data_IF_703811252468
#
_entry.id   IF_703811252468
#
_cell.length_a   1.000
_cell.length_b   1.000
_cell.length_c   1.000
_cell.angle_alpha   90.00
_cell.angle_beta   90.00
_cell.angle_gamma   90.00
#
_symmetry.space_group_name_H-M   'P 1'
#
loop_
_entity.id
_entity.type
_entity.pdbx_description
1 polymer ?
#
# COMPACT_ATOMS: atom_id res chain seq x y z
N UNK A 1 -14.04 54.22 3.83
CA UNK A 1 -13.45 53.78 2.15
C UNK A 1 -13.81 52.11 2.36
N UNK A 2 -14.67 51.61 1.58
CA UNK A 2 -15.07 50.21 1.35
C UNK A 2 -14.32 49.68 0.49
N UNK A 3 -13.18 48.62 0.78
CA UNK A 3 -12.83 47.71 0.35
C UNK A 3 -13.36 46.52 0.03
N UNK A 4 -14.10 46.68 -0.95
CA UNK A 4 -14.93 45.81 -1.18
C UNK A 4 -14.93 44.61 -2.48
N UNK A 5 -13.92 44.78 -3.19
CA UNK A 5 -13.92 44.14 -4.64
C UNK A 5 -12.06 43.61 -4.11
N UNK A 6 -11.32 42.88 -3.43
CA UNK A 6 -10.78 41.96 -3.44
C UNK A 6 -10.89 40.56 -4.25
N UNK A 7 -10.85 41.42 -5.70
CA UNK A 7 -10.60 39.48 -6.59
C UNK A 7 -10.14 38.58 -5.93
N UNK A 8 -10.10 37.35 -5.46
CA UNK A 8 -9.66 36.39 -5.37
C UNK A 8 -8.84 36.42 -6.00
N UNK A 9 -7.40 36.16 -5.63
CA UNK A 9 -5.87 35.88 -6.22
C UNK A 9 -6.19 34.71 -6.88
N UNK A 10 -6.55 34.93 -8.73
CA UNK A 10 -6.88 33.81 -8.95
C UNK A 10 -5.63 32.64 -8.93
N UNK A 11 -5.82 31.51 -8.17
CA UNK A 11 -4.79 30.75 -8.02
C UNK A 11 -4.83 29.57 -9.57
N UNK A 12 -3.31 30.18 -9.83
CA UNK A 12 -3.25 28.91 -11.67
C UNK A 12 -3.85 27.78 -11.09
N UNK A 13 -4.48 27.39 -12.33
CA UNK A 13 -4.91 26.19 -12.72
C UNK A 13 -3.87 24.71 -12.46
N UNK A 14 -4.75 23.91 -11.90
CA UNK A 14 -4.03 22.70 -11.25
C UNK A 14 -3.53 22.11 -12.94
N UNK A 15 -2.23 21.99 -12.65
CA UNK A 15 -1.23 21.17 -13.93
C UNK A 15 -1.73 19.80 -13.93
N UNK A 16 -2.23 19.14 -14.79
CA UNK A 16 -2.96 18.41 -14.65
C UNK A 16 -2.45 17.26 -16.04
N UNK A 17 -1.41 17.83 -16.58
CA UNK A 17 -0.46 17.39 -17.75
C UNK A 17 0.04 15.42 -17.22
N UNK A 18 -0.44 15.17 -17.91
CA UNK A 18 0.07 13.35 -17.83
C UNK A 18 -1.08 12.75 -16.42
N UNK A 19 -2.08 13.46 -16.39
CA UNK A 19 -3.33 12.90 -15.49
C UNK A 19 -3.70 11.83 -16.90
N UNK A 20 -4.14 10.25 -15.83
CA UNK A 20 -4.28 8.47 -17.59
C UNK A 20 -3.54 8.34 -17.86
N UNK A 21 -2.16 9.08 -18.18
CA UNK A 21 -0.88 8.45 -18.79
C UNK A 21 0.07 8.37 -18.09
N UNK A 22 0.89 9.36 -17.51
CA UNK A 22 2.19 8.79 -16.24
C UNK A 22 1.64 8.83 -15.00
N UNK A 23 0.61 9.72 -14.55
CA UNK A 23 -0.10 9.91 -13.20
C UNK A 23 -1.42 9.20 -13.15
N UNK A 24 -1.77 8.85 -11.99
CA UNK A 24 -2.94 7.93 -11.60
C UNK A 24 -3.74 9.21 -10.95
N UNK A 25 -2.90 9.95 -10.23
CA UNK A 25 -3.83 10.66 -8.75
C UNK A 25 -2.62 12.11 -9.19
N UNK A 26 -3.40 13.09 -9.41
CA UNK A 26 -2.75 14.42 -9.21
C UNK A 26 -3.24 15.58 -8.02
N UNK A 27 -2.13 16.21 -7.11
CA UNK A 27 -2.85 17.16 -6.35
C UNK A 27 -3.40 18.21 -7.07
N UNK A 28 -4.94 18.68 -5.99
CA UNK A 28 -5.56 19.74 -6.88
C UNK A 28 -5.67 21.05 -6.01
N UNK A 29 -5.35 22.09 -6.41
CA UNK A 29 -5.60 23.74 -5.61
C UNK A 29 -7.03 23.86 -5.26
N UNK A 30 -7.10 24.45 -4.07
CA UNK A 30 -8.74 25.03 -4.02
C UNK A 30 -9.51 25.83 -4.97
N UNK A 31 -10.47 25.22 -5.32
CA UNK A 31 -11.31 26.35 -5.96
C UNK A 31 -11.93 26.03 -7.64
N UNK A 32 -10.56 24.68 -7.60
CA UNK A 32 -10.72 24.02 -8.91
C UNK A 32 -11.97 23.00 -9.27
N UNK A 33 -12.34 22.59 -10.57
CA UNK A 33 -13.16 21.56 -11.03
C UNK A 33 -12.71 20.45 -11.47
N UNK A 34 -13.43 19.10 -10.83
CA UNK A 34 -13.08 17.98 -11.16
C UNK A 34 -13.20 17.88 -12.62
N UNK A 35 -11.71 17.87 -13.65
CA UNK A 35 -11.93 17.34 -14.86
C UNK A 35 -13.13 16.08 -15.74
N UNK A 36 -13.48 16.56 -16.87
CA UNK A 36 -14.05 15.47 -17.59
C UNK A 36 -13.16 13.95 -17.30
N UNK A 37 -14.43 12.86 -17.32
CA UNK A 37 -13.67 11.47 -16.90
C UNK A 37 -12.77 11.42 -16.06
N UNK A 38 -12.60 12.31 -14.65
CA UNK A 38 -12.23 12.39 -13.43
C UNK A 38 -12.75 12.28 -12.36
N UNK A 39 -12.12 11.45 -11.30
CA UNK A 39 -13.48 11.67 -9.74
C UNK A 39 -11.94 12.57 -9.17
N UNK A 40 -12.18 13.22 -8.21
CA UNK A 40 -11.50 13.86 -7.01
C UNK A 40 -11.66 13.30 -5.57
N UNK A 41 -10.60 13.06 -4.96
CA UNK A 41 -10.72 12.33 -3.21
C UNK A 41 -10.05 13.67 -2.95
N UNK A 42 -10.98 13.78 -1.34
CA UNK A 42 -10.73 14.69 -0.77
C UNK A 42 -10.23 13.80 0.45
N UNK A 43 -9.34 13.89 1.23
CA UNK A 43 -9.08 13.39 2.66
C UNK A 43 -8.52 14.17 3.44
N UNK A 44 -9.09 13.77 4.62
CA UNK A 44 -8.31 14.62 5.99
C UNK A 44 -6.54 13.86 6.61
N UNK A 45 -6.93 14.72 7.64
CA UNK A 45 -5.27 13.56 8.68
C UNK A 45 -6.22 12.40 9.50
N UNK A 46 -6.90 12.63 9.72
CA UNK A 46 -7.67 11.11 9.82
C UNK A 46 -8.05 10.22 9.36
N UNK A 47 -7.63 10.21 7.86
CA UNK A 47 -7.88 9.64 6.46
C UNK A 47 -9.51 9.13 6.03
N UNK A 48 -10.28 9.98 6.62
CA UNK A 48 -11.84 10.02 6.35
C UNK A 48 -11.26 10.75 4.99
N UNK A 49 -12.16 10.19 4.10
CA UNK A 49 -12.00 10.58 2.52
C UNK A 49 -13.92 10.75 1.95
N UNK A 50 -13.66 11.71 1.20
CA UNK A 50 -15.48 11.92 0.16
C UNK A 50 -14.93 11.80 -0.64
N UNK A 51 -15.81 11.81 -1.92
CA UNK A 51 -15.33 11.31 -3.67
C UNK A 51 -16.19 12.99 -4.05
N UNK A 52 -15.47 13.50 -5.06
CA UNK A 52 -16.44 14.33 -6.11
C UNK A 52 -16.68 13.78 -7.37
N UNK A 53 -17.92 13.69 -7.92
CA UNK A 53 -17.80 13.50 -9.47
C UNK A 53 -17.00 14.42 -10.40
N UNK A 54 -16.75 14.38 -11.69
CA UNK A 54 -16.72 15.11 -12.72
C UNK A 54 -17.69 16.44 -12.23
N UNK A 55 -16.96 17.56 -12.35
CA UNK A 55 -17.55 18.73 -12.82
C UNK A 55 -18.01 19.29 -11.51
N UNK A 56 -17.73 18.57 -10.78
CA UNK A 56 -18.06 18.85 -9.08
C UNK A 56 -17.11 20.17 -8.34
N UNK A 57 -17.52 21.27 -7.86
CA UNK A 57 -16.54 22.00 -6.98
C UNK A 57 -15.20 21.91 -6.03
N UNK A 58 -13.88 21.69 -6.16
CA UNK A 58 -12.95 21.57 -5.18
C UNK A 58 -13.62 22.09 -4.05
N UNK A 59 -14.49 22.12 -3.33
CA UNK A 59 -14.81 22.99 -1.56
C UNK A 59 -13.31 22.13 -0.99
N UNK A 60 -12.20 22.08 -0.90
CA UNK A 60 -11.39 22.11 -0.07
C UNK A 60 -11.41 22.51 1.85
N UNK A 61 -11.54 21.58 2.58
CA UNK A 61 -11.75 21.98 3.83
C UNK A 61 -10.68 22.16 4.50
N UNK A 62 -10.01 23.25 5.66
CA UNK A 62 -9.10 23.12 6.48
C UNK A 62 -8.40 22.13 6.82
N UNK A 63 -7.26 21.68 6.50
CA UNK A 63 -6.89 20.39 6.80
C UNK A 63 -6.80 19.02 5.66
N UNK A 64 -7.77 19.40 4.76
CA UNK A 64 -7.92 18.32 3.70
C UNK A 64 -6.58 18.62 3.32
N UNK A 65 -6.53 17.27 1.80
CA UNK A 65 -6.06 17.40 0.97
C UNK A 65 -6.58 16.73 -0.11
N UNK A 66 -6.26 17.10 -1.44
CA UNK A 66 -7.57 16.90 -2.67
C UNK A 66 -6.46 16.52 -3.94
N UNK A 67 -7.10 15.43 -4.17
CA UNK A 67 -6.45 14.82 -5.36
C UNK A 67 -7.32 14.76 -6.70
N UNK A 68 -7.02 14.65 -7.55
CA UNK A 68 -7.82 14.59 -8.91
C UNK A 68 -7.35 13.24 -9.64
N UNK A 69 -8.11 12.23 -10.04
CA UNK A 69 -7.72 10.90 -10.37
C UNK A 69 -8.55 10.22 -11.34
N UNK A 70 -7.45 9.62 -12.65
CA UNK A 70 -8.73 9.15 -14.06
C UNK A 70 -8.61 7.69 -13.40
N UNK A 71 -10.04 7.13 -13.52
CA UNK A 71 -9.77 5.64 -13.19
C UNK A 71 -9.34 4.63 -14.07
N UNK A 72 -8.98 5.15 -15.08
CA UNK A 72 -8.29 4.11 -16.34
C UNK A 72 -9.10 4.02 -17.36
N UNK A 73 -8.97 2.94 -18.30
CA UNK A 73 -8.29 1.61 -18.01
C UNK A 73 -6.45 1.87 -18.22
N UNK A 74 -5.95 1.02 -16.98
CA UNK A 74 -4.14 1.38 -17.54
C UNK A 74 -3.66 0.24 -17.55
N UNK A 75 -2.77 -0.24 -18.59
CA UNK A 75 -1.98 -1.20 -18.70
C UNK A 75 -0.51 -1.24 -18.58
N UNK A 76 -0.05 -2.30 -17.70
CA UNK A 76 1.17 -2.72 -17.59
C UNK A 76 1.63 -3.95 -17.39
N UNK A 77 3.28 -4.17 -17.82
CA UNK A 77 3.71 -4.90 -18.02
C UNK A 77 4.32 -5.92 -16.74
N UNK A 78 3.93 -6.78 -15.57
CA UNK A 78 4.65 -7.00 -14.32
C UNK A 78 5.69 -8.34 -14.51
N UNK A 79 6.31 -8.28 -13.68
CA UNK A 79 7.54 -9.70 -13.65
C UNK A 79 7.21 -10.99 -12.13
N UNK A 80 6.44 -11.71 -12.89
CA UNK A 80 6.17 -11.94 -11.47
C UNK A 80 7.33 -13.25 -10.82
N UNK A 81 8.06 -13.18 -11.83
CA UNK A 81 9.60 -13.59 -10.96
C UNK A 81 11.07 -13.07 -11.35
N UNK A 82 11.79 -12.41 -10.31
CA UNK A 82 12.98 -11.97 -10.50
C UNK A 82 13.50 -12.50 -11.00
N UNK A 83 13.68 -13.90 -10.66
CA UNK A 83 14.35 -14.87 -11.67
C UNK A 83 14.26 -15.26 -12.99
N UNK A 84 13.15 -15.08 -13.48
CA UNK A 84 12.84 -14.99 -14.83
C UNK A 84 12.19 -13.58 -15.16
N UNK A 85 13.48 -12.78 -15.59
CA UNK A 85 12.27 -11.62 -16.27
C UNK A 85 11.82 -11.53 -17.46
N UNK A 86 11.74 -12.48 -18.30
CA UNK A 86 11.64 -12.77 -19.38
C UNK A 86 10.05 -13.66 -19.75
N UNK A 87 9.44 -14.00 -18.67
CA UNK A 87 8.50 -14.36 -18.59
C UNK A 87 7.59 -13.18 -17.37
N UNK A 88 6.38 -12.65 -18.35
CA UNK A 88 5.61 -11.41 -17.99
C UNK A 88 4.52 -11.76 -17.46
N UNK A 89 3.54 -10.76 -16.60
CA UNK A 89 2.06 -10.36 -16.97
C UNK A 89 1.74 -9.62 -18.03
N UNK A 90 1.04 -9.02 -18.79
CA UNK A 90 0.07 -7.74 -19.16
C UNK A 90 -1.42 -8.18 -18.40
N UNK A 91 -1.04 -6.87 -17.50
CA UNK A 91 -2.16 -6.75 -17.29
C UNK A 91 -2.67 -5.01 -17.30
N UNK A 92 -4.29 -5.21 -17.71
CA UNK A 92 -5.16 -4.25 -17.81
C UNK A 92 -6.32 -3.82 -16.30
N UNK A 93 -6.40 -2.54 -15.79
CA UNK A 93 -7.04 -2.28 -14.77
C UNK A 93 -7.41 -1.26 -14.52
N UNK A 94 -8.31 -0.87 -13.56
CA UNK A 94 -9.20 0.17 -13.53
C UNK A 94 -9.10 0.45 -11.99
N UNK A 95 -9.46 2.05 -11.41
CA UNK A 95 -9.26 2.22 -10.41
C UNK A 95 -10.90 2.19 -9.71
N UNK A 96 -11.23 1.69 -8.47
CA UNK A 96 -12.45 1.13 -8.02
C UNK A 96 -13.73 2.16 -8.14
N UNK A 97 -14.75 2.05 -8.73
CA UNK A 97 -15.63 2.85 -8.80
C UNK A 97 -16.68 3.61 -7.24
N UNK A 98 -16.89 4.54 -7.49
CA UNK A 98 -17.70 4.64 -5.38
C UNK A 98 -18.63 3.85 -5.46
N UNK A 99 -18.39 3.06 -4.26
CA UNK A 99 -19.89 2.07 -4.11
C UNK A 99 -20.50 2.59 -2.50
N UNK A 100 -21.53 3.15 -2.95
CA UNK A 100 -22.36 3.41 -1.78
C UNK A 100 -22.33 2.07 -0.72
N UNK A 101 -21.81 1.02 -1.01
CA UNK A 101 -21.77 0.08 0.63
C UNK A 101 -20.97 0.50 1.45
N UNK A 102 -19.69 0.85 0.95
CA UNK A 102 -18.27 0.88 1.53
C UNK A 102 -18.31 2.42 2.32
N UNK A 103 -18.33 2.44 3.46
CA UNK A 103 -17.82 3.82 4.05
C UNK A 103 -16.78 4.01 3.56
N UNK A 104 -15.80 3.54 3.35
CA UNK A 104 -14.59 3.98 3.08
C UNK A 104 -13.84 3.43 1.40
N UNK A 105 -14.24 3.61 0.81
CA UNK A 105 -13.44 3.22 -0.78
C UNK A 105 -12.12 2.54 -0.22
N UNK A 106 -11.55 1.66 -0.74
CA UNK A 106 -9.76 0.88 -0.82
C UNK A 106 -8.68 2.01 -1.46
N UNK A 107 -9.19 2.74 -2.53
CA UNK A 107 -7.94 3.41 -3.66
C UNK A 107 -8.03 4.44 -2.90
N UNK A 108 -9.39 4.92 -1.92
CA UNK A 108 -9.17 6.04 -1.52
C UNK A 108 -8.06 6.07 0.04
N UNK A 109 -8.37 4.83 0.76
CA UNK A 109 -7.77 4.86 1.73
C UNK A 109 -5.94 4.72 1.10
N UNK A 110 -5.49 4.13 0.27
CA UNK A 110 -4.06 3.74 0.07
C UNK A 110 -3.73 5.63 -0.95
N UNK A 111 -4.70 6.57 -1.29
CA UNK A 111 -4.38 7.79 -1.55
C UNK A 111 -3.93 8.25 -0.21
N UNK A 112 -5.14 8.23 0.86
CA UNK A 112 -4.57 9.03 2.27
C UNK A 112 -3.64 8.40 2.91
N UNK A 113 -3.27 7.10 2.55
CA UNK A 113 -1.89 6.46 3.32
C UNK A 113 -0.68 6.72 2.73
N UNK A 114 -0.50 6.65 1.42
CA UNK A 114 0.72 6.86 0.52
C UNK A 114 0.61 7.21 -0.92
N UNK A 115 -0.57 8.22 -0.64
CA UNK A 115 -0.56 8.92 -2.15
C UNK A 115 0.30 10.33 -2.06
N UNK A 116 1.49 10.88 -1.23
CA UNK A 116 1.81 11.45 -1.20
C UNK A 116 1.76 12.71 -1.63
N UNK A 117 2.66 13.88 -2.92
CA UNK A 117 1.99 14.40 -3.66
C UNK A 117 1.67 14.18 -4.68
N UNK A 118 1.64 13.30 -5.43
CA UNK A 118 1.24 12.17 -6.98
C UNK A 118 1.61 11.00 -6.32
N UNK A 119 0.75 10.26 -7.44
CA UNK A 119 0.72 9.22 -7.92
C UNK A 119 0.85 8.77 -9.12
N UNK A 120 2.23 8.45 -9.22
CA UNK A 120 2.51 7.92 -10.69
C UNK A 120 2.45 6.57 -11.19
N UNK A 121 2.32 6.56 -12.66
CA UNK A 121 1.79 4.94 -12.68
C UNK A 121 3.03 4.34 -12.32
N UNK A 122 4.18 3.94 -12.72
CA UNK A 122 5.42 3.66 -12.47
C UNK A 122 5.42 3.20 -11.32
N UNK A 123 5.64 4.26 -10.35
CA UNK A 123 5.73 3.70 -9.09
C UNK A 123 4.63 3.17 -8.30
N UNK A 124 3.46 3.36 -8.92
CA UNK A 124 2.49 2.10 -8.85
C UNK A 124 2.36 0.63 -9.40
N UNK A 125 2.57 0.62 -10.61
CA UNK A 125 2.95 -0.79 -11.23
C UNK A 125 3.91 -1.42 -10.10
N UNK A 126 5.29 -0.82 -9.69
CA UNK A 126 5.95 -1.00 -8.76
C UNK A 126 5.92 -1.75 -7.34
N UNK A 127 4.77 -1.01 -6.84
CA UNK A 127 3.89 -1.50 -5.85
C UNK A 127 3.23 -2.75 -5.80
N UNK A 128 2.65 -2.70 -6.93
CA UNK A 128 1.71 -4.07 -7.43
C UNK A 128 2.61 -5.35 -7.91
N UNK A 129 3.58 -5.17 -8.49
CA UNK A 129 4.91 -5.81 -8.87
C UNK A 129 5.36 -6.52 -7.63
N UNK A 130 5.48 -5.74 -6.45
CA UNK A 130 5.88 -5.95 -5.22
C UNK A 130 5.25 -7.19 -4.05
N UNK A 131 3.74 -6.76 -4.70
CA UNK A 131 3.06 -7.55 -3.87
C UNK A 131 2.77 -8.43 -4.43
N UNK A 132 2.20 -8.95 -5.62
CA UNK A 132 2.04 -10.04 -6.18
C UNK A 132 3.56 -10.80 -6.05
N UNK A 133 5.10 -10.68 -6.31
CA UNK A 133 6.04 -11.47 -5.98
C UNK A 133 6.45 -11.75 -4.87
N UNK A 134 5.73 -10.98 -3.81
CA UNK A 134 5.80 -11.56 -2.72
C UNK A 134 5.05 -12.66 -2.34
N UNK A 135 3.82 -12.72 -3.20
CA UNK A 135 2.77 -13.75 -2.46
C UNK A 135 3.04 -14.82 -3.16
N UNK A 136 3.88 -14.83 -4.72
CA UNK A 136 4.52 -16.13 -5.02
C UNK A 136 5.62 -16.22 -4.39
N UNK A 137 6.19 -15.77 -3.57
CA UNK A 137 7.25 -15.86 -2.81
C UNK A 137 6.82 -16.91 -1.86
N UNK A 138 5.99 -16.34 -1.17
CA UNK A 138 5.17 -17.31 -0.28
C UNK A 138 4.34 -18.39 -0.37
N UNK A 139 4.39 -18.55 -1.57
CA UNK A 139 3.48 -19.89 -2.33
C UNK A 139 2.17 -19.40 -1.69
N UNK A 140 1.60 -18.44 -1.67
CA UNK A 140 0.21 -17.75 -1.18
C UNK A 140 -0.81 -17.67 -2.42
N UNK A 141 0.25 -16.97 -3.69
CA UNK A 141 -0.74 -17.50 -4.81
C UNK A 141 0.48 -18.39 -5.81
N UNK A 142 0.06 -19.29 -6.28
CA UNK A 142 0.52 -20.03 -7.47
C UNK A 142 0.01 -19.46 -8.90
N UNK A 143 1.55 -19.25 -9.62
CA UNK A 143 1.58 -19.16 -11.17
C UNK A 143 1.50 -20.46 -11.83
N UNK A 144 0.14 -20.84 -12.40
CA UNK A 144 0.34 -22.15 -12.99
C UNK A 144 0.60 -21.98 -14.22
N UNK A 145 1.86 -23.69 -14.83
CA UNK A 145 2.17 -23.57 -16.43
C UNK A 145 1.45 -23.32 -17.07
N UNK A 146 0.30 -23.13 -16.77
CA UNK A 146 -0.57 -22.52 -17.75
C UNK A 146 -1.77 -23.96 -18.97
N UNK A 147 -1.49 -24.62 -17.86
CA UNK A 147 -2.00 -25.80 -18.43
C UNK A 147 -3.44 -26.24 -18.38
N UNK A 148 -4.27 -25.47 -16.95
CA UNK A 148 -5.52 -25.26 -17.31
C UNK A 148 -6.42 -24.00 -17.05
N UNK A 149 -7.55 -24.00 -17.84
CA UNK A 149 -8.22 -22.53 -17.74
C UNK A 149 -8.59 -22.15 -15.93
N UNK A 150 -8.97 -23.33 -15.72
CA UNK A 150 -9.36 -23.61 -13.73
C UNK A 150 -8.08 -22.93 -12.91
N UNK A 151 -7.11 -23.81 -13.02
CA UNK A 151 -6.16 -23.24 -12.53
C UNK A 151 -5.61 -21.40 -12.65
N UNK A 152 -5.55 -20.75 -14.35
CA UNK A 152 -5.64 -19.41 -13.98
C UNK A 152 -6.40 -18.74 -13.68
N UNK A 153 -7.84 -19.10 -13.74
CA UNK A 153 -9.01 -18.61 -13.03
C UNK A 153 -8.66 -18.50 -11.76
N UNK A 154 -7.98 -19.35 -10.99
CA UNK A 154 -7.88 -19.56 -9.49
C UNK A 154 -6.82 -18.12 -9.49
N UNK A 155 -5.65 -18.10 -10.29
CA UNK A 155 -4.65 -17.41 -9.74
C UNK A 155 -5.06 -15.56 -10.09
N UNK A 156 -6.16 -15.90 -11.61
CA UNK A 156 -6.45 -14.13 -11.46
C UNK A 156 -7.13 -13.71 -10.49
N UNK A 157 -8.41 -14.54 -10.04
CA UNK A 157 -9.27 -14.55 -8.67
C UNK A 157 -8.75 -14.38 -7.46
N UNK A 158 -7.35 -14.97 -7.28
CA UNK A 158 -6.11 -14.91 -6.48
C UNK A 158 -5.55 -13.24 -6.21
N UNK A 159 -5.53 -13.07 -7.24
CA UNK A 159 -4.21 -11.71 -8.07
C UNK A 159 -5.13 -10.27 -7.68
N UNK A 160 -6.69 -10.27 -8.54
CA UNK A 160 -7.71 -9.64 -8.11
C UNK A 160 -8.37 -8.87 -6.89
N UNK A 161 -7.83 -10.33 -6.00
CA UNK A 161 -8.69 -10.26 -4.91
C UNK A 161 -7.47 -9.21 -4.22
N UNK A 162 -6.36 -9.70 -4.00
CA UNK A 162 -5.56 -8.85 -3.46
C UNK A 162 -5.20 -7.26 -3.67
N UNK A 163 -5.27 -7.10 -5.14
CA UNK A 163 -5.32 -5.82 -5.66
C UNK A 163 -6.66 -5.06 -5.58
N UNK A 164 -7.33 -5.80 -5.39
CA UNK A 164 -8.80 -4.52 -4.54
C UNK A 164 -8.89 -4.51 -3.37
N UNK A 165 -8.54 -5.56 -2.12
CA UNK A 165 -8.17 -5.71 -1.02
C UNK A 165 -7.61 -4.55 -0.20
N UNK A 166 -6.14 -4.36 -0.88
CA UNK A 166 -5.24 -3.19 -0.65
C UNK A 166 -5.07 -2.27 -1.20
N UNK A 167 -5.58 -2.29 -2.43
CA UNK A 167 -5.24 -0.98 -3.62
C UNK A 167 -6.96 -0.50 -4.23
N UNK A 168 -7.46 -1.14 -3.92
CA UNK A 168 -8.88 -0.52 -4.44
C UNK A 168 -9.03 -0.56 -6.10
N UNK A 169 -8.08 -1.70 -6.42
CA UNK A 169 -8.31 -1.73 -8.02
C UNK A 169 -8.40 -3.26 -8.86
N UNK A 170 -9.66 -3.48 -9.20
CA UNK A 170 -9.87 -3.92 -10.57
C UNK A 170 -9.09 -4.42 -11.46
N UNK A 171 -8.70 -5.78 -11.61
CA UNK A 171 -8.54 -6.21 -12.66
C UNK A 171 -8.80 -6.86 -13.69
N UNK A 172 -8.93 -6.26 -14.95
CA UNK A 172 -9.41 -6.35 -15.84
C UNK A 172 -9.38 -7.91 -16.98
N UNK A 173 -8.57 -7.51 -16.94
CA UNK A 173 -7.17 -8.43 -17.86
C UNK A 173 -5.75 -9.22 -17.21
N UNK A 174 -5.46 -10.01 -17.48
CA UNK A 174 -4.43 -10.34 -16.82
C UNK A 174 -4.38 -11.44 -18.03
N UNK A 175 -2.64 -11.59 -18.26
CA UNK A 175 -2.80 -12.71 -19.45
C UNK A 175 -1.14 -12.81 -19.46
N UNK A 176 -0.22 -14.31 -19.47
CA UNK A 176 1.25 -14.23 -19.45
C UNK A 176 1.55 -13.69 -20.90
N UNK A 177 2.66 -13.06 -20.83
CA UNK A 177 3.38 -12.64 -22.17
C UNK A 177 4.95 -12.89 -21.92
N UNK A 178 5.25 -13.20 -23.22
CA UNK A 178 6.76 -13.23 -23.65
C UNK A 178 7.13 -11.76 -23.41
N UNK A 179 8.06 -11.29 -22.72
CA UNK A 179 8.49 -9.85 -22.15
C UNK A 179 10.19 -10.11 -22.80
N UNK A 180 10.74 -11.28 -23.46
CA UNK A 180 12.14 -11.27 -23.87
C UNK A 180 12.71 -10.63 -24.96
N UNK A 181 11.37 -9.61 -25.73
CA UNK A 181 11.79 -9.16 -26.98
C UNK A 181 11.56 -7.36 -26.49
N UNK A 182 11.13 -7.12 -25.30
CA UNK A 182 11.03 -6.01 -24.98
C UNK A 182 12.21 -5.90 -23.83
N UNK A 183 12.74 -6.97 -23.34
CA UNK A 183 13.69 -6.30 -22.10
C UNK A 183 15.32 -7.15 -22.61
N UNK A 184 16.28 -6.66 -22.82
CA UNK A 184 17.16 -6.83 -23.32
C UNK A 184 17.92 -8.14 -22.22
N UNK A 185 17.84 -8.85 -21.74
CA UNK A 185 18.28 -10.18 -20.90
C UNK A 185 19.54 -10.09 -20.87
N UNK A 186 20.46 -9.80 -21.66
CA UNK A 186 21.55 -9.78 -21.83
C UNK A 186 21.83 -8.82 -20.96
N UNK A 187 22.08 -7.40 -20.90
CA UNK A 187 22.29 -6.16 -20.64
C UNK A 187 21.75 -6.18 -18.61
N UNK A 188 20.71 -7.30 -18.55
CA UNK A 188 20.34 -7.38 -17.31
C UNK A 188 21.09 -8.62 -16.80
N UNK A 189 21.18 -9.33 -17.19
CA UNK A 189 22.41 -10.67 -16.86
C UNK A 189 23.63 -9.61 -16.71
N UNK A 190 24.02 -9.00 -17.11
CA UNK A 190 25.67 -8.48 -17.37
C UNK A 190 25.58 -6.96 -15.99
N UNK A 191 24.28 -6.64 -15.81
CA UNK A 191 24.09 -5.38 -14.97
C UNK A 191 23.91 -6.94 -13.25
N UNK A 192 23.53 -8.04 -13.54
CA UNK A 192 23.23 -8.81 -12.12
C UNK A 192 25.04 -9.20 -11.79
N UNK A 193 25.66 -9.90 -12.67
CA UNK A 193 27.09 -10.32 -13.10
C UNK A 193 28.08 -9.12 -12.32
N UNK A 194 28.06 -7.87 -13.30
CA UNK A 194 28.46 -6.35 -12.35
C UNK A 194 27.61 -6.78 -10.63
N UNK A 195 26.79 -6.60 -10.66
CA UNK A 195 26.61 -6.32 -9.30
C UNK A 195 27.20 -7.35 -8.21
N UNK A 196 27.43 -8.85 -9.31
CA UNK A 196 28.18 -9.88 -8.44
C UNK A 196 29.55 -10.06 -7.44
N UNK A 197 29.13 -9.94 -5.85
CA UNK A 197 30.54 -9.31 -5.47
C UNK A 197 31.30 -10.89 -5.48
N UNK A 198 32.93 -10.74 -5.59
CA UNK A 198 33.61 -11.44 -5.03
C UNK A 198 33.56 -11.39 -3.06
N UNK A 199 33.68 -12.85 -2.50
CA UNK A 199 33.51 -12.44 -1.05
C UNK A 199 34.44 -11.22 -0.50
N UNK A 200 33.17 -10.38 -0.23
CA UNK A 200 33.64 -8.97 0.32
C UNK A 200 32.39 -8.53 0.27
N UNK A 201 32.16 -7.74 1.58
CA UNK A 201 30.97 -7.02 1.87
C UNK A 201 30.57 -6.00 1.27
N UNK A 202 29.82 -5.92 -0.51
CA UNK A 202 29.69 -5.47 -0.65
C UNK A 202 28.21 -4.52 -0.55
N UNK A 203 28.46 -3.12 0.15
CA UNK A 203 27.33 -2.56 -0.11
C UNK A 203 26.60 -2.34 -1.49
N UNK A 204 25.38 -2.46 -1.65
CA UNK A 204 24.63 -2.15 -3.16
C UNK A 204 24.59 -0.72 -2.67
N UNK A 205 24.29 0.09 -3.63
CA UNK A 205 24.28 1.48 -4.03
C UNK A 205 23.14 1.42 -3.15
N UNK A 206 22.80 1.98 -1.85
CA UNK A 206 21.63 2.50 -0.75
C UNK A 206 20.90 3.49 -1.18
N UNK A 207 19.70 3.31 -2.01
CA UNK A 207 19.13 3.98 -1.69
C UNK A 207 18.91 4.87 -0.59
N UNK A 208 19.47 6.24 -0.58
CA UNK A 208 19.81 7.11 0.13
C UNK A 208 18.64 6.95 1.36
N UNK A 209 18.22 5.85 2.16
CA UNK A 209 17.57 5.92 3.27
C UNK A 209 16.51 6.52 4.22
N UNK A 210 16.06 7.18 3.60
CA UNK A 210 16.01 8.69 4.37
C UNK A 210 14.41 8.20 5.35
N UNK A 211 15.23 8.16 6.41
CA UNK A 211 14.79 7.42 7.99
C UNK A 211 13.87 8.22 8.04
N UNK A 212 13.22 9.57 7.98
CA UNK A 212 12.08 10.30 8.40
C UNK A 212 11.07 10.33 7.26
N UNK A 213 11.39 10.39 6.37
CA UNK A 213 10.22 10.06 4.95
C UNK A 213 10.09 8.27 5.32
N UNK A 214 10.32 7.21 5.43
CA UNK A 214 10.29 6.24 5.39
C UNK A 214 9.58 5.49 6.91
N UNK A 215 9.67 6.47 7.55
CA UNK A 215 9.37 6.10 9.45
C UNK A 215 7.82 6.67 9.52
N UNK A 216 7.83 7.90 9.15
CA UNK A 216 6.60 8.59 8.31
C UNK A 216 5.63 8.50 7.95
N UNK A 217 5.92 7.50 6.38
CA UNK A 217 5.27 6.76 5.47
C UNK A 217 4.68 5.73 6.29
N UNK A 218 5.75 4.51 6.70
CA UNK A 218 5.29 3.57 7.56
C UNK A 218 3.96 3.75 9.03
N UNK A 219 4.33 4.68 9.40
CA UNK A 219 3.22 4.97 10.86
C UNK A 219 1.96 5.96 10.19
N UNK A 220 2.31 6.57 8.76
CA UNK A 220 0.63 6.91 8.24
C UNK A 220 -0.13 5.83 7.76
N UNK A 221 0.26 5.19 7.58
CA UNK A 221 0.18 3.36 6.78
C UNK A 221 -0.15 2.98 8.15
N UNK A 222 0.38 2.89 9.11
CA UNK A 222 0.19 1.89 9.82
C UNK A 222 -1.20 2.30 10.93
N UNK A 223 -1.21 3.55 10.88
CA UNK A 223 -2.45 4.26 11.72
C UNK A 223 -3.58 4.23 11.05
N UNK A 224 -3.63 4.66 9.75
CA UNK A 224 -5.02 4.67 8.84
C UNK A 224 -5.07 2.69 8.24
N UNK A 225 -4.13 2.10 7.60
CA UNK A 225 -5.31 0.53 7.09
C UNK A 225 -5.02 -0.27 8.18
N UNK A 226 -4.51 -0.22 8.95
CA UNK A 226 -4.69 -1.30 10.47
C UNK A 226 -6.00 -1.47 11.02
N UNK A 227 -6.60 -0.41 11.58
CA UNK A 227 -8.33 -0.10 12.09
C UNK A 227 -8.45 -0.94 10.89
N UNK A 228 -9.03 -0.93 9.30
CA UNK A 228 -9.09 -1.15 8.66
C UNK A 228 -9.18 -2.53 8.29
N UNK A 229 -8.01 -3.02 8.32
CA UNK A 229 -7.32 -4.72 8.47
C UNK A 229 -8.75 -5.47 9.49
N UNK A 230 -8.04 -4.58 11.01
CA UNK A 230 -8.63 -5.37 11.59
C UNK A 230 -9.91 -5.69 11.79
N UNK A 231 -10.99 -4.51 10.78
CA UNK A 231 -12.51 -4.39 10.96
C UNK A 231 -12.77 -5.78 10.13
N UNK A 232 -11.81 -5.65 8.80
CA UNK A 232 -11.97 -6.76 7.66
C UNK A 232 -11.83 -8.16 7.68
N UNK A 233 -10.78 -8.22 8.96
CA UNK A 233 -10.72 -9.84 9.72
C UNK A 233 -11.80 -9.87 10.95
N UNK A 234 -12.55 -8.47 11.34
CA UNK A 234 -13.85 -9.40 12.19
C UNK A 234 -15.25 -9.61 11.29
N UNK A 235 -14.77 -9.00 9.94
CA UNK A 235 -16.20 -8.95 9.03
C UNK A 235 -16.21 -10.70 8.41
N UNK A 236 -14.79 -10.83 8.24
CA UNK A 236 -14.35 -12.17 7.10
C UNK A 236 -14.46 -13.07 7.73
N UNK A 237 -13.94 -13.65 9.13
CA UNK A 237 -14.30 -14.90 9.72
C UNK A 237 -15.64 -14.77 10.63
N UNK A 238 -16.03 -16.06 9.77
CA UNK A 238 -17.31 -16.77 10.83
C UNK A 238 -16.69 -17.90 11.33
N UNK A 239 -16.30 -17.92 12.91
CA UNK A 239 -15.78 -19.03 13.50
C UNK A 239 -16.80 -20.20 13.49
N UNK A 240 -16.54 -21.37 13.05
CA UNK A 240 -17.48 -22.50 13.27
C UNK A 240 -17.41 -23.20 14.99
N UNK A 241 -16.80 -22.87 15.53
CA UNK A 241 -16.65 -23.64 16.73
C UNK A 241 -16.06 -22.28 18.06
N UNK A 242 -16.14 -22.73 19.20
CA UNK A 242 -15.53 -22.17 20.25
C UNK A 242 -14.09 -22.06 20.37
N UNK A 243 -13.10 -23.23 19.80
CA UNK A 243 -11.47 -22.56 20.25
C UNK A 243 -11.20 -21.90 18.90
N UNK A 244 -11.90 -21.38 17.58
CA UNK A 244 -11.41 -20.95 16.65
C UNK A 244 -12.11 -19.35 16.99
N UNK A 245 -13.12 -19.44 17.52
CA UNK A 245 -13.69 -18.37 17.88
C UNK A 245 -12.98 -17.44 18.79
N UNK A 246 -12.36 -18.07 20.32
CA UNK A 246 -11.71 -17.72 21.35
C UNK A 246 -10.02 -16.96 20.25
N UNK A 247 -9.74 -17.78 19.83
CA UNK A 247 -8.14 -17.63 18.67
C UNK A 247 -8.45 -16.07 17.81
N UNK A 248 -9.42 -16.33 17.30
CA UNK A 248 -9.86 -14.91 16.69
C UNK A 248 -9.90 -13.86 17.53
N UNK A 249 -10.99 -14.06 18.86
CA UNK A 249 -10.84 -12.81 19.65
C UNK A 249 -9.93 -12.53 20.14
N UNK A 250 -8.45 -13.27 20.03
CA UNK A 250 -7.61 -12.72 21.00
C UNK A 250 -6.38 -12.61 19.85
N UNK A 251 -6.99 -12.40 18.87
CA UNK A 251 -6.31 -11.94 17.03
C UNK A 251 -6.12 -10.60 17.26
N UNK A 252 -8.18 -10.11 17.16
CA UNK A 252 -8.54 -8.90 17.35
C UNK A 252 -8.13 -8.54 18.17
N UNK A 253 -7.97 -8.71 19.74
CA UNK A 253 -7.23 -7.89 21.29
C UNK A 253 -5.89 -7.56 20.47
N UNK A 254 -5.03 -8.42 20.11
CA UNK A 254 -3.49 -8.25 19.93
C UNK A 254 -3.58 -7.06 18.81
N UNK A 255 -4.32 -7.22 17.88
CA UNK A 255 -3.95 -6.25 16.61
C UNK A 255 -4.62 -4.72 17.29
N UNK A 256 -5.68 -4.79 18.27
CA UNK A 256 -6.06 -3.62 18.88
C UNK A 256 -4.96 -3.21 19.71
N UNK A 257 -4.46 -3.70 20.49
CA UNK A 257 -3.25 -3.44 21.13
C UNK A 257 -1.97 -2.50 19.97
N UNK A 258 -1.55 -3.43 19.36
CA UNK A 258 -0.95 -2.98 18.15
C UNK A 258 -1.24 -1.50 17.65
N UNK A 259 -2.85 -1.14 17.51
CA UNK A 259 -3.32 0.30 17.03
C UNK A 259 -3.09 0.92 17.51
N UNK A 260 -3.14 0.56 19.25
CA UNK A 260 -3.36 1.81 20.19
C UNK A 260 -2.05 2.31 20.35
N UNK A 261 -1.02 1.70 20.16
CA UNK A 261 0.68 2.04 20.15
C UNK A 261 1.08 2.53 19.50
N UNK A 262 0.50 2.49 17.92
CA UNK A 262 0.98 3.09 16.75
C UNK A 262 0.33 4.55 17.11
N UNK A 263 -0.82 4.70 17.58
CA UNK A 263 -1.16 6.12 18.00
C UNK A 263 -0.30 6.81 19.02
N UNK A 264 0.33 6.19 19.80
CA UNK A 264 1.42 6.71 20.70
C UNK A 264 2.50 7.00 20.97
N UNK A 265 3.49 6.41 19.04
CA UNK A 265 4.17 6.28 18.73
C UNK A 265 5.30 7.72 18.98
N UNK A 266 6.31 7.57 19.82
CA UNK A 266 7.47 8.71 20.01
C UNK A 266 7.89 9.28 18.30
N UNK A 267 8.11 10.82 18.21
CA UNK A 267 8.56 11.21 17.39
C UNK A 267 9.98 11.01 17.09
N UNK A 268 10.68 11.00 15.99
CA UNK A 268 11.39 9.90 15.39
C UNK A 268 12.78 10.87 15.86
N UNK A 269 12.46 12.35 15.44
CA UNK A 269 13.59 13.14 15.59
C UNK A 269 14.34 13.63 17.01
N UNK A 270 13.40 13.42 18.01
CA UNK A 270 13.42 13.18 19.64
C UNK A 270 13.79 12.30 20.34
N UNK A 271 14.92 11.92 21.22
CA UNK A 271 14.56 11.44 22.29
C UNK A 271 13.96 11.57 24.00
N UNK A 272 13.91 12.99 23.91
CA UNK A 272 12.83 13.66 24.75
C UNK A 272 12.96 15.18 24.44
N UNK A 273 11.66 16.36 24.99
CA UNK A 273 11.87 17.58 24.57
C UNK A 273 13.06 18.24 24.35
N UNK A 274 13.39 18.77 23.54
CA UNK A 274 14.43 19.75 23.10
C UNK A 274 15.78 18.74 22.60
N UNK A 275 15.91 17.73 22.81
CA UNK A 275 16.88 16.87 23.02
C UNK A 275 16.63 15.85 21.78
N UNK A 276 17.87 15.83 20.64
CA UNK A 276 17.35 15.28 19.32
C UNK A 276 18.25 13.90 19.57
N UNK A 277 17.09 12.85 18.90
CA UNK A 277 17.34 11.37 19.21
C UNK A 277 18.71 11.31 18.61
N UNK A 278 19.76 10.06 18.58
CA UNK A 278 20.81 10.05 17.61
C UNK A 278 20.52 9.42 16.18
N UNK A 279 21.33 9.67 15.50
CA UNK A 279 21.05 8.87 13.99
C UNK A 279 20.78 7.57 13.59
N UNK A 280 21.97 7.30 14.23
CA UNK A 280 21.89 5.49 14.81
C UNK A 280 20.58 4.81 14.86
N UNK A 281 19.48 5.30 16.06
CA UNK A 281 19.07 4.92 16.46
C UNK A 281 17.52 5.42 15.74
N UNK A 282 17.33 6.93 15.26
CA UNK A 282 16.55 7.30 14.53
C UNK A 282 16.45 6.11 13.07
N UNK A 283 17.73 6.02 12.36
CA UNK A 283 18.00 4.89 11.46
C UNK A 283 16.84 3.37 12.20
N UNK A 284 17.73 2.82 13.32
CA UNK A 284 17.11 1.16 13.89
C UNK A 284 15.12 1.97 14.19
N UNK A 285 15.14 2.79 14.57
CA UNK A 285 13.44 3.16 14.45
C UNK A 285 12.91 2.99 13.22
N UNK A 286 12.97 3.80 12.24
CA UNK A 286 13.00 3.74 10.81
C UNK A 286 12.35 2.42 10.06
N UNK A 287 13.54 1.52 10.50
CA UNK A 287 13.74 -0.02 9.76
C UNK A 287 12.74 -0.82 10.69
N UNK A 288 12.22 -0.28 12.04
CA UNK A 288 11.24 -1.14 12.56
C UNK A 288 10.02 -1.16 12.01
N UNK A 289 9.99 0.35 11.72
CA UNK A 289 8.48 1.18 10.85
C UNK A 289 8.40 0.49 10.00
N UNK A 290 9.40 0.14 8.84
CA UNK A 290 9.35 -0.06 7.41
C UNK A 290 9.24 -1.53 7.72
N UNK A 291 9.68 -2.53 8.78
CA UNK A 291 9.16 -3.69 8.97
C UNK A 291 7.78 -3.77 9.37
N UNK A 292 7.30 -3.24 10.18
CA UNK A 292 6.01 -3.54 10.60
C UNK A 292 4.87 -2.90 9.56
N UNK A 293 5.06 -1.63 8.39
CA UNK A 293 4.55 -1.92 7.48
C UNK A 293 5.03 -2.93 6.40
N UNK A 294 5.89 -3.62 5.69
CA UNK A 294 5.89 -5.20 5.91
C UNK A 294 4.69 -6.18 6.26
N UNK A 295 4.64 -6.40 7.41
CA UNK A 295 3.69 -6.91 8.53
C UNK A 295 2.49 -6.48 7.87
N UNK A 296 1.87 -5.37 7.59
CA UNK A 296 0.91 -5.17 7.87
C UNK A 296 0.08 -5.07 5.98
N UNK A 297 1.21 -5.63 5.00
CA UNK A 297 1.02 -5.83 3.57
C UNK A 297 0.93 -7.23 3.53
N UNK A 298 1.29 -8.50 4.71
CA UNK A 298 1.14 -9.59 4.48
C UNK A 298 -0.20 -9.44 5.21
N UNK A 299 -0.75 -8.78 6.24
CA UNK A 299 -2.14 -8.94 6.88
C UNK A 299 -3.04 -8.66 5.82
N UNK A 300 -2.91 -7.64 4.60
CA UNK A 300 -3.75 -7.33 3.74
C UNK A 300 -3.84 -8.21 3.07
N UNK A 301 -2.75 -9.20 2.52
CA UNK A 301 -2.52 -9.93 1.84
C UNK A 301 -3.38 -11.34 2.15
N UNK A 302 -3.18 -11.66 3.37
CA UNK A 302 -4.00 -12.89 4.13
C UNK A 302 -5.38 -12.67 4.55
N UNK A 303 -5.75 -11.15 4.51
CA UNK A 303 -7.31 -10.41 4.40
C UNK A 303 -7.93 -10.87 3.13
N UNK A 304 -6.88 -10.43 1.95
CA UNK A 304 -7.54 -11.01 1.24
C UNK A 304 -8.29 -12.70 0.51
N UNK A 305 -7.08 -13.40 1.39
CA UNK A 305 -6.66 -14.87 0.91
C UNK A 305 -8.44 -15.19 2.01
N UNK A 306 -8.09 -14.63 3.14
CA UNK A 306 -9.76 -14.93 3.82
C UNK A 306 -11.14 -14.98 3.03
N UNK A 307 -11.09 -14.17 2.08
CA UNK A 307 -12.15 -13.51 1.35
C UNK A 307 -12.12 -14.23 0.35
N UNK A 308 -11.44 -14.84 -0.15
CA UNK A 308 -11.67 -15.76 -1.38
C UNK A 308 -11.86 -17.22 -0.76
N UNK A 309 -10.94 -17.83 -0.01
CA UNK A 309 -11.32 -18.85 0.90
C UNK A 309 -12.14 -19.12 1.62
N UNK A 310 -13.07 -20.39 1.15
CA UNK A 310 -14.20 -21.41 1.84
C UNK A 310 -13.56 -21.78 3.39
N UNK A 311 -14.26 -21.67 4.06
CA UNK A 311 -14.43 -22.18 5.63
C UNK A 311 -13.38 -23.23 5.84
N UNK A 312 -13.06 -23.74 5.66
CA UNK A 312 -11.89 -25.06 5.32
C UNK A 312 -10.71 -24.58 5.48
N UNK A 313 -10.30 -23.65 5.16
CA UNK A 313 -8.86 -23.05 5.30
C UNK A 313 -8.83 -22.15 6.27
N UNK A 314 -9.64 -21.53 6.97
CA UNK A 314 -9.62 -20.57 7.85
C UNK A 314 -8.89 -20.84 9.43
N UNK A 315 -8.93 -22.01 9.85
CA UNK A 315 -7.45 -22.24 10.92
C UNK A 315 -6.28 -22.17 10.86
N UNK A 316 -5.48 -22.70 9.52
CA UNK A 316 -4.17 -22.11 8.62
C UNK A 316 -4.47 -21.06 8.49
N UNK A 317 -4.95 -20.34 7.99
CA UNK A 317 -4.93 -18.69 8.07
C UNK A 317 -4.98 -18.18 9.44
N UNK A 318 -5.70 -18.19 10.04
CA UNK A 318 -5.43 -18.21 12.21
C UNK A 318 -4.11 -18.31 12.22
N UNK A 319 -3.25 -20.09 12.27
CA UNK A 319 -1.58 -19.81 12.48
C UNK A 319 -0.85 -18.95 11.78
N UNK A 320 -1.40 -18.04 10.42
CA UNK A 320 -0.76 -17.10 9.55
C UNK A 320 -0.73 -16.04 10.33
N UNK A 321 -1.69 -15.71 10.74
CA UNK A 321 -2.62 -14.50 10.97
C UNK A 321 -1.52 -14.41 12.47
N UNK A 322 -1.63 -15.51 13.40
CA UNK A 322 -0.98 -15.35 14.99
C UNK A 322 0.80 -14.82 14.70
N UNK A 323 1.42 -15.20 13.50
CA UNK A 323 2.89 -14.96 12.94
C UNK A 323 2.92 -13.60 12.66
N UNK A 324 2.17 -13.13 11.97
CA UNK A 324 1.84 -11.57 10.92
C UNK A 324 1.67 -10.70 12.12
N UNK A 325 0.45 -11.17 13.46
CA UNK A 325 0.56 -10.07 14.48
C UNK A 325 1.93 -10.11 15.40
N UNK A 326 2.20 -11.16 15.81
CA UNK A 326 3.62 -11.36 16.22
C UNK A 326 4.33 -10.45 15.90
N UNK A 327 4.81 -10.42 14.33
CA UNK A 327 5.78 -9.09 13.95
C UNK A 327 5.70 -8.29 13.49
N UNK A 328 4.48 -8.07 13.73
CA UNK A 328 3.90 -6.67 14.57
C UNK A 328 4.28 -5.85 15.54
N UNK A 329 3.80 -6.85 16.62
CA UNK A 329 3.95 -6.44 18.00
C UNK A 329 5.27 -6.43 18.36
N UNK A 330 6.34 -7.34 17.50
CA UNK A 330 7.83 -7.17 18.01
C UNK A 330 8.63 -5.63 17.03
N UNK A 331 8.19 -5.52 15.96
CA UNK A 331 8.67 -4.65 15.35
C UNK A 331 8.00 -2.97 15.92
N UNK A 332 6.38 -2.80 16.23
CA UNK A 332 6.20 -1.61 17.00
C UNK A 332 6.86 -1.95 18.00
N UNK A 333 7.23 -3.03 18.66
CA UNK A 333 7.64 -2.96 20.28
C UNK A 333 9.42 -2.51 20.53
N UNK A 334 9.87 -2.70 18.94
CA UNK A 334 11.19 -2.76 19.11
C UNK A 334 11.50 -0.99 18.39
N UNK A 335 10.54 -0.43 17.73
CA UNK A 335 10.40 0.77 17.80
C UNK A 335 10.16 2.04 18.83
N UNK A 336 9.32 1.22 19.24
CA UNK A 336 9.14 1.72 20.57
C UNK A 336 10.36 2.36 21.86
N UNK A 337 11.28 0.95 21.79
CA UNK A 337 12.35 -0.03 22.67
C UNK A 337 13.35 2.06 22.90
N UNK A 338 13.79 1.90 24.26
CA UNK A 338 14.50 2.96 24.23
C UNK A 338 15.74 2.24 24.39
N UNK A 339 17.23 2.25 23.42
CA UNK A 339 18.52 1.91 23.76
C UNK A 339 18.98 2.24 25.18
N UNK A 340 19.16 1.50 26.13
CA UNK A 340 19.46 2.10 27.53
C UNK A 340 21.10 2.70 26.91
N UNK A 341 21.95 3.44 27.53
CA UNK A 341 23.24 3.79 27.33
C UNK A 341 23.65 3.44 27.87
N UNK A 342 24.48 2.09 27.46
CA UNK A 342 25.47 1.27 28.75
C UNK A 342 26.15 2.66 29.41
N UNK A 343 26.16 3.21 30.56
CA UNK A 343 26.87 4.01 30.95
C UNK A 343 28.25 3.49 31.47
#
# INVERSE_FOLDING_TARGET
MLNLFKRPFRQPPADLSGLGAAFIALPVPKGGTVPDGCFAVLANKEGRTRRLSEGARLAILDGESAWCIHPGPYGCDLVPFAAAPEIGLRVSFAIDSADPREAQQRFDLFLASEGGERVALDGFVAALQAALQRELAQGNLDLPPCTSFEEWNAFRTGFNQLLYTRYGVMVDDCVPVDLGASRDLAALLTARLAMQPAPAVASLPQETFDAAAEDRTALRRLFLELPCVLCGLRLAVFPPDCATFRRHQELLRRLDLVSLSVGTMPALALAAPNEPLAATEQLRRARHSRRAAAALDEAWALLARIKNCGGAMVALLLDEADRIVANLECDCAARRATSEVAA
#
